data_IF_143187505935
#
_entry.id   IF_143187505935
#
_cell.length_a   1.000
_cell.length_b   1.000
_cell.length_c   1.000
_cell.angle_alpha   90.00
_cell.angle_beta   90.00
_cell.angle_gamma   90.00
#
_symmetry.space_group_name_H-M   'P 1'
#
loop_
_entity.id
_entity.type
_entity.pdbx_description
1 polymer ?
#
# COMPACT_ATOMS: atom_id res chain seq x y z
N UNK A 1 27.89 -74.53 -4.49
CA UNK A 1 27.12 -74.75 -5.54
C UNK A 1 26.00 -73.25 -5.19
N UNK A 2 25.76 -72.52 -6.17
CA UNK A 2 25.02 -71.87 -6.57
C UNK A 2 23.18 -72.05 -6.38
N UNK A 3 22.93 -71.29 -6.14
CA UNK A 3 22.30 -69.85 -6.96
C UNK A 3 20.92 -69.05 -6.53
N UNK A 4 20.92 -67.67 -6.32
CA UNK A 4 19.92 -67.10 -6.79
C UNK A 4 18.19 -67.68 -7.29
N UNK A 5 17.40 -66.59 -5.90
CA UNK A 5 15.93 -66.01 -6.40
C UNK A 5 16.19 -65.27 -5.69
N UNK A 6 15.21 -64.30 -5.58
CA UNK A 6 14.61 -63.58 -6.66
C UNK A 6 14.50 -61.97 -6.01
N UNK A 7 14.14 -60.88 -6.88
CA UNK A 7 13.79 -59.51 -6.38
C UNK A 7 11.80 -59.54 -5.79
N UNK A 8 12.51 -58.53 -5.21
CA UNK A 8 11.11 -57.59 -4.71
C UNK A 8 10.89 -56.35 -3.96
N UNK A 9 10.71 -54.76 -4.66
CA UNK A 9 11.47 -53.93 -4.86
C UNK A 9 10.31 -53.48 -3.50
N UNK A 10 11.02 -52.72 -2.69
CA UNK A 10 10.90 -51.84 -1.26
C UNK A 10 10.73 -50.53 -1.85
N UNK A 11 9.46 -49.57 -2.19
CA UNK A 11 9.34 -48.22 -2.01
C UNK A 11 9.36 -47.57 -0.43
N UNK A 12 11.13 -46.94 -0.17
CA UNK A 12 10.67 -46.49 0.80
C UNK A 12 10.61 -44.49 0.48
N UNK A 13 9.20 -44.78 0.97
CA UNK A 13 8.57 -42.74 0.72
C UNK A 13 9.94 -42.34 1.54
N UNK A 14 10.63 -41.29 1.55
CA UNK A 14 11.71 -40.48 2.01
C UNK A 14 10.74 -39.62 2.40
N UNK A 15 10.46 -39.40 3.80
CA UNK A 15 9.84 -38.05 4.39
C UNK A 15 11.08 -36.80 4.27
N UNK A 16 11.56 -36.06 3.48
CA UNK A 16 12.15 -35.01 3.75
C UNK A 16 11.21 -34.09 4.64
N UNK A 17 11.87 -34.18 6.02
CA UNK A 17 11.85 -32.65 7.08
C UNK A 17 12.80 -32.13 6.27
N UNK A 18 12.51 -30.96 5.44
CA UNK A 18 12.84 -29.63 5.57
C UNK A 18 12.52 -29.06 6.52
N UNK A 19 14.15 -28.99 7.34
CA UNK A 19 13.74 -27.42 8.50
C UNK A 19 13.55 -26.45 7.97
N UNK A 20 12.49 -25.71 8.49
CA UNK A 20 12.37 -24.24 8.72
C UNK A 20 13.48 -23.80 9.76
N UNK A 21 14.66 -23.84 9.17
CA UNK A 21 15.78 -22.80 9.65
C UNK A 21 15.14 -21.20 9.00
N UNK A 22 14.93 -20.08 9.51
CA UNK A 22 14.69 -18.79 9.41
C UNK A 22 14.17 -18.09 10.45
N UNK A 23 14.17 -17.46 11.10
CA UNK A 23 15.82 -16.17 10.51
C UNK A 23 15.79 -15.28 12.21
N UNK A 24 16.75 -15.28 12.65
CA UNK A 24 17.17 -14.81 13.59
C UNK A 24 18.04 -13.12 12.81
N UNK A 25 17.04 -12.23 12.83
CA UNK A 25 17.36 -11.20 12.40
C UNK A 25 16.32 -9.73 12.93
N UNK A 26 16.85 -9.15 13.86
CA UNK A 26 16.40 -7.82 13.65
C UNK A 26 15.16 -7.12 14.57
N UNK A 27 15.17 -6.84 15.84
CA UNK A 27 14.61 -5.87 16.49
C UNK A 27 15.32 -4.58 16.18
N UNK A 28 14.05 -3.69 14.97
CA UNK A 28 14.26 -2.68 14.33
C UNK A 28 13.13 -2.27 13.68
N UNK A 29 12.12 -3.40 13.24
CA UNK A 29 10.97 -2.94 12.39
C UNK A 29 9.60 -2.63 13.41
N UNK A 30 9.36 -2.23 14.40
CA UNK A 30 8.36 -1.64 15.31
C UNK A 30 8.07 -0.14 14.84
N UNK A 31 8.83 0.44 14.02
CA UNK A 31 8.18 2.05 14.07
C UNK A 31 7.84 2.42 12.54
N UNK A 32 7.32 1.24 11.26
CA UNK A 32 7.19 1.48 10.23
C UNK A 32 5.93 0.86 10.27
N UNK A 33 5.26 0.85 11.01
CA UNK A 33 3.91 -0.60 11.43
C UNK A 33 2.92 0.87 11.26
N UNK A 34 2.95 2.09 11.16
CA UNK A 34 2.25 3.05 11.29
C UNK A 34 2.65 4.12 10.44
N UNK A 35 3.31 3.94 9.04
CA UNK A 35 3.56 4.89 8.27
C UNK A 35 3.45 3.84 6.83
N UNK A 36 2.51 3.65 5.87
CA UNK A 36 2.69 2.95 4.49
C UNK A 36 2.32 1.37 4.46
N UNK A 37 1.66 0.71 4.85
CA UNK A 37 1.56 -0.34 4.81
C UNK A 37 -0.14 -0.67 4.76
N UNK A 38 -1.53 0.41 4.80
CA UNK A 38 -2.73 0.06 4.24
C UNK A 38 -2.69 0.60 2.44
N UNK A 39 -2.22 -0.53 2.24
CA UNK A 39 -2.60 -0.81 0.93
C UNK A 39 -3.19 -1.86 0.84
N UNK A 40 -4.69 -1.53 0.27
CA UNK A 40 -5.44 -2.28 -0.60
C UNK A 40 -6.36 -2.96 1.15
N UNK A 41 -7.57 -1.71 1.15
CA UNK A 41 -8.83 -2.52 1.81
C UNK A 41 -9.87 -1.00 1.08
N UNK A 42 -10.22 -1.20 -0.03
CA UNK A 42 -11.75 -0.72 -0.60
C UNK A 42 -12.32 0.64 0.26
N UNK A 43 -12.45 1.37 -1.23
CA UNK A 43 -13.81 2.35 -1.41
C UNK A 43 -13.48 3.91 -2.08
N UNK A 44 -12.63 4.62 -1.26
CA UNK A 44 -12.83 5.97 -1.67
C UNK A 44 -11.05 6.30 -2.91
N UNK A 45 -10.60 5.25 -3.47
CA UNK A 45 -9.34 5.19 -4.16
C UNK A 45 -9.79 5.08 -5.25
N UNK A 46 -10.77 3.96 -5.97
CA UNK A 46 -11.04 4.05 -7.67
C UNK A 46 -11.98 5.26 -7.88
N UNK A 47 -11.89 6.08 -7.10
CA UNK A 47 -12.87 7.06 -7.40
C UNK A 47 -12.27 8.01 -9.08
N UNK A 48 -10.76 8.03 -8.36
CA UNK A 48 -9.87 8.85 -9.86
C UNK A 48 -9.76 8.13 -11.02
N UNK A 49 -9.95 7.08 -11.11
CA UNK A 49 -10.10 6.05 -11.96
C UNK A 49 -11.14 6.51 -12.88
N UNK A 50 -12.56 6.29 -12.04
CA UNK A 50 -13.30 6.24 -12.75
C UNK A 50 -14.00 7.85 -12.88
N UNK A 51 -13.25 8.88 -12.67
CA UNK A 51 -13.37 10.30 -12.93
C UNK A 51 -12.61 10.86 -14.28
N UNK A 52 -11.70 10.27 -14.56
CA UNK A 52 -10.47 10.04 -15.61
C UNK A 52 -10.61 9.29 -16.77
N UNK A 53 -10.93 8.09 -16.42
CA UNK A 53 -11.30 7.13 -17.81
C UNK A 53 -12.13 7.60 -18.72
N UNK A 54 -11.05 7.43 -20.11
CA UNK A 54 -11.92 8.38 -21.03
C UNK A 54 -11.91 9.33 -21.69
N UNK A 55 -11.15 10.26 -20.66
CA UNK A 55 -10.79 11.84 -20.82
C UNK A 55 -9.34 11.80 -21.52
N UNK A 56 -9.17 12.90 -22.63
CA UNK A 56 -7.76 12.80 -23.32
C UNK A 56 -6.81 13.33 -22.08
N UNK A 57 -5.25 12.47 -22.63
CA UNK A 57 -4.25 13.21 -21.93
C UNK A 57 -4.17 14.23 -21.60
N UNK A 58 -4.11 15.15 -22.75
CA UNK A 58 -4.17 16.37 -23.28
C UNK A 58 -4.92 17.40 -21.78
N UNK A 59 -5.83 17.21 -21.83
CA UNK A 59 -7.39 17.84 -20.55
C UNK A 59 -6.23 17.19 -19.13
N UNK A 60 -5.79 15.95 -19.06
CA UNK A 60 -4.95 15.40 -17.97
C UNK A 60 -3.84 16.55 -17.25
N UNK A 61 -3.03 16.36 -18.39
CA UNK A 61 -2.05 17.44 -18.67
C UNK A 61 -1.90 18.84 -18.63
N UNK A 62 -3.49 19.68 -19.18
CA UNK A 62 -3.45 20.55 -19.14
C UNK A 62 -3.53 21.60 -17.47
N UNK A 63 -4.47 20.46 -16.67
CA UNK A 63 -4.80 20.24 -15.40
C UNK A 63 -3.37 20.41 -14.04
N UNK A 64 -2.41 18.99 -14.81
CA UNK A 64 -1.45 18.48 -13.94
C UNK A 64 -0.36 18.97 -14.46
N UNK A 65 -0.17 18.97 -15.33
CA UNK A 65 1.52 19.50 -16.06
C UNK A 65 1.71 18.24 -16.75
N UNK A 66 2.53 18.17 -17.02
CA UNK A 66 3.42 17.00 -17.48
C UNK A 66 4.06 15.71 -16.38
N UNK A 67 3.96 14.69 -17.10
CA UNK A 67 4.10 13.56 -15.89
C UNK A 67 5.60 13.58 -15.75
N UNK A 68 6.24 13.25 -14.04
CA UNK A 68 7.16 13.39 -13.84
C UNK A 68 7.81 12.24 -14.17
N UNK A 69 7.66 11.54 -14.87
CA UNK A 69 8.18 10.36 -15.43
C UNK A 69 7.63 9.11 -15.95
N UNK A 70 7.92 8.22 -16.71
CA UNK A 70 7.20 6.59 -16.80
C UNK A 70 8.04 5.33 -15.94
N UNK A 71 6.85 4.64 -15.83
CA UNK A 71 7.34 3.20 -15.35
C UNK A 71 8.14 1.89 -16.63
N UNK A 72 8.36 1.22 -16.02
CA UNK A 72 8.83 -0.07 -16.86
C UNK A 72 7.56 -0.27 -18.13
N UNK A 73 6.45 -0.45 -17.14
CA UNK A 73 5.41 -0.81 -18.01
C UNK A 73 4.78 0.27 -19.44
N UNK A 74 5.64 1.46 -19.27
CA UNK A 74 5.34 2.72 -20.13
C UNK A 74 4.31 3.20 -19.88
N UNK A 75 3.52 3.47 -18.62
CA UNK A 75 2.71 4.57 -18.26
C UNK A 75 3.29 5.63 -17.78
N UNK A 76 2.61 6.64 -18.01
CA UNK A 76 3.07 7.92 -17.32
C UNK A 76 3.10 8.40 -15.78
N UNK A 77 3.73 8.51 -15.27
CA UNK A 77 3.79 8.47 -13.45
C UNK A 77 3.77 9.86 -13.31
N UNK A 78 2.80 10.16 -12.49
CA UNK A 78 2.62 11.93 -11.37
C UNK A 78 2.75 11.33 -10.55
N UNK A 79 3.76 12.32 -9.54
CA UNK A 79 4.45 12.36 -8.37
C UNK A 79 3.94 14.32 -7.63
N UNK A 80 2.92 13.91 -6.76
CA UNK A 80 3.13 15.27 -6.05
C UNK A 80 2.90 15.18 -4.49
N UNK A 81 3.64 16.17 -4.00
CA UNK A 81 3.26 16.51 -2.45
C UNK A 81 2.42 17.49 -2.23
N UNK A 82 1.67 17.50 -1.26
CA UNK A 82 1.40 18.49 -0.70
C UNK A 82 1.14 18.58 0.75
N UNK A 83 1.51 20.45 1.64
CA UNK A 83 1.30 19.84 3.30
C UNK A 83 -0.29 20.07 3.40
N UNK A 84 -0.43 18.85 4.37
CA UNK A 84 -2.52 18.94 4.77
C UNK A 84 -2.30 19.22 6.20
N UNK A 85 -3.49 19.18 6.51
CA UNK A 85 -3.41 20.19 8.00
C UNK A 85 -4.12 18.32 8.80
N UNK A 86 -3.70 18.10 9.36
CA UNK A 86 -3.72 17.27 10.08
C UNK A 86 -4.55 17.29 11.74
N UNK A 87 -6.03 17.22 11.80
CA UNK A 87 -6.55 17.42 13.14
C UNK A 87 -6.08 16.52 14.48
N UNK A 88 -6.07 16.94 15.58
CA UNK A 88 -5.96 16.69 16.78
C UNK A 88 -6.32 15.21 16.94
N UNK A 89 -5.62 14.17 17.10
CA UNK A 89 -6.26 12.85 17.26
C UNK A 89 -5.80 12.29 18.45
N UNK A 90 -6.61 11.17 18.65
CA UNK A 90 -5.99 10.60 20.03
C UNK A 90 -5.97 8.85 18.82
N UNK A 91 -4.48 8.50 19.24
CA UNK A 91 -3.49 7.24 18.74
C UNK A 91 -3.50 6.46 19.58
N UNK A 92 -4.06 5.13 19.26
CA UNK A 92 -3.60 3.90 19.80
C UNK A 92 -2.77 3.19 19.59
N UNK A 93 -1.49 2.81 20.18
CA UNK A 93 -0.53 2.08 20.07
C UNK A 93 -0.84 0.64 20.94
N UNK A 94 -0.30 -0.52 20.57
CA UNK A 94 -0.16 -1.81 21.33
C UNK A 94 1.23 -2.64 20.98
N UNK A 95 1.66 -2.27 22.05
CA UNK A 95 2.38 -3.45 22.55
C UNK A 95 2.74 -4.94 22.32
N UNK A 96 2.41 -5.57 21.73
CA UNK A 96 2.69 -7.40 22.34
C UNK A 96 3.90 -8.18 22.50
N UNK A 97 3.35 -8.39 24.18
CA UNK A 97 4.51 -9.44 24.90
C UNK A 97 4.08 -10.89 25.20
N UNK A 98 4.55 -12.10 25.02
CA UNK A 98 4.22 -13.06 24.72
C UNK A 98 2.95 -13.43 25.57
N UNK A 99 2.80 -13.05 27.02
CA UNK A 99 1.28 -13.24 27.51
C UNK A 99 1.04 -11.70 28.03
N UNK A 100 1.36 -10.70 27.28
CA UNK A 100 0.31 -9.54 27.73
C UNK A 100 0.28 -8.33 26.27
N UNK A 101 -0.43 -7.78 26.44
CA UNK A 101 -0.45 -6.17 25.28
C UNK A 101 -0.95 -5.41 26.26
N UNK A 102 -0.17 -4.33 25.94
CA UNK A 102 -0.12 -2.95 26.89
C UNK A 102 -0.78 -2.62 25.60
N UNK A 103 -1.65 -1.45 25.47
CA UNK A 103 -2.36 -0.53 25.00
C UNK A 103 -2.09 0.76 25.41
N UNK A 104 -1.70 1.75 24.69
CA UNK A 104 -1.35 2.95 25.19
C UNK A 104 -2.22 4.25 24.02
N UNK A 105 -2.95 4.80 24.85
CA UNK A 105 -3.29 6.13 23.76
C UNK A 105 -2.48 7.28 24.14
N UNK A 106 -2.11 7.67 23.11
CA UNK A 106 -1.28 9.46 23.08
C UNK A 106 -2.58 10.32 22.32
N UNK A 107 -2.64 11.50 23.01
CA UNK A 107 -3.63 12.35 22.17
C UNK A 107 -2.13 13.15 21.44
N UNK A 108 -1.75 13.23 19.81
CA UNK A 108 -2.10 13.73 18.97
C UNK A 108 -2.57 14.96 18.50
N UNK A 109 -1.23 16.36 18.79
CA UNK A 109 -2.19 17.84 18.66
C UNK A 109 -1.98 18.11 17.39
N UNK A 110 -2.69 18.83 16.69
CA UNK A 110 -3.06 19.30 15.38
C UNK A 110 -1.66 20.16 14.82
N UNK A 111 -1.31 19.59 13.49
CA UNK A 111 -0.53 20.15 12.53
C UNK A 111 -0.16 19.54 11.49
N UNK A 112 0.73 20.72 10.72
CA UNK A 112 0.58 20.35 9.62
C UNK A 112 1.62 18.91 9.44
N UNK A 113 1.35 18.10 8.11
CA UNK A 113 2.24 17.20 7.37
C UNK A 113 2.65 17.26 5.88
N UNK A 114 3.84 16.55 5.72
CA UNK A 114 3.95 16.27 4.34
C UNK A 114 2.78 15.04 3.74
N UNK A 115 2.07 15.25 2.78
CA UNK A 115 1.71 13.76 2.13
C UNK A 115 1.82 13.56 1.15
N UNK A 116 2.27 12.83 0.06
CA UNK A 116 2.66 12.46 -1.12
C UNK A 116 1.78 11.30 -1.86
N UNK A 117 1.53 11.69 -3.41
CA UNK A 117 0.76 10.92 -3.77
C UNK A 117 1.17 10.81 -4.97
N UNK A 118 1.55 9.16 -5.74
CA UNK A 118 2.21 8.88 -6.92
C UNK A 118 0.67 8.17 -7.60
N UNK A 119 0.40 8.08 -9.10
CA UNK A 119 -0.52 8.02 -9.57
C UNK A 119 0.80 6.95 -11.43
N UNK A 120 0.29 6.37 -11.65
CA UNK A 120 0.45 5.52 -12.84
C UNK A 120 -1.24 5.50 -13.98
N UNK A 121 -0.54 6.59 -14.79
CA UNK A 121 -2.13 6.52 -15.94
C UNK A 121 -1.32 5.66 -17.60
N UNK A 122 -2.33 4.96 -17.55
CA UNK A 122 -2.23 4.09 -18.64
C UNK A 122 -3.10 4.84 -20.04
N UNK A 123 -2.37 5.06 -20.83
CA UNK A 123 -3.08 5.82 -22.28
C UNK A 123 -2.94 4.87 -23.29
N UNK A 124 -4.44 4.70 -23.66
CA UNK A 124 -4.63 4.36 -25.07
C UNK A 124 -5.17 5.02 -25.99
N UNK A 125 -4.90 4.97 -27.46
CA UNK A 125 -5.08 6.14 -28.53
C UNK A 125 -5.70 7.63 -28.04
N UNK A 126 -4.51 8.24 -26.95
CA UNK A 126 -4.41 9.61 -26.23
C UNK A 126 -5.55 9.67 -25.41
N UNK A 127 -5.92 8.81 -25.03
CA UNK A 127 -7.15 8.78 -23.82
C UNK A 127 -6.72 8.24 -22.57
N UNK A 128 -6.85 8.26 -21.37
CA UNK A 128 -7.00 7.54 -20.32
C UNK A 128 -7.41 6.28 -20.23
N UNK A 129 -6.62 5.27 -19.81
CA UNK A 129 -7.30 4.11 -20.43
C UNK A 129 -7.44 3.56 -18.75
N UNK A 130 -6.73 3.53 -18.06
CA UNK A 130 -7.06 3.42 -15.98
C UNK A 130 -5.78 4.58 -15.81
N UNK A 131 -6.06 5.01 -14.42
CA UNK A 131 -4.95 5.24 -12.96
C UNK A 131 -4.70 4.27 -12.27
N UNK A 132 -4.20 4.38 -11.97
CA UNK A 132 -3.59 3.19 -10.68
C UNK A 132 -2.93 4.40 -9.73
N UNK A 133 -3.43 4.17 -8.73
CA UNK A 133 -2.80 5.02 -7.02
C UNK A 133 -1.34 4.19 -6.68
N UNK A 134 -0.43 4.43 -6.68
CA UNK A 134 0.82 3.60 -6.08
C UNK A 134 0.90 3.96 -4.95
N UNK A 135 1.30 5.61 -4.42
CA UNK A 135 1.29 5.77 -3.20
C UNK A 135 0.20 6.43 -2.96
N UNK A 136 -0.52 6.28 -2.27
CA UNK A 136 -1.57 7.10 -1.71
C UNK A 136 -2.16 6.70 0.03
N UNK A 137 -1.24 7.89 0.47
CA UNK A 137 -1.62 8.23 2.14
C UNK A 137 -2.53 8.95 2.23
N UNK A 138 -3.54 8.10 3.40
CA UNK A 138 -4.73 8.77 3.83
C UNK A 138 -4.22 10.02 4.83
N UNK A 139 -5.37 10.91 4.60
CA UNK A 139 -5.08 12.28 5.25
C UNK A 139 -6.38 12.01 6.33
N UNK A 140 -5.99 12.05 8.00
CA UNK A 140 -7.30 11.97 8.54
C UNK A 140 -7.91 13.43 8.68
N UNK A 141 -9.41 13.40 8.91
CA UNK A 141 -9.89 14.05 8.51
C UNK A 141 -11.12 14.62 9.83
N UNK A 142 -11.68 15.30 10.22
CA UNK A 142 -12.33 15.95 11.51
C UNK A 142 -13.46 15.31 11.23
N UNK A 143 -14.42 13.85 10.68
CA UNK A 143 -15.17 13.45 10.34
C UNK A 143 -15.91 13.33 11.74
N UNK A 144 -17.22 13.25 12.03
CA UNK A 144 -17.79 13.12 13.66
C UNK A 144 -17.72 12.03 14.38
N UNK A 145 -16.92 12.51 15.56
CA UNK A 145 -17.03 12.07 17.07
C UNK A 145 -16.94 10.44 17.48
N UNK A 146 -16.73 9.32 16.15
CA UNK A 146 -16.57 8.12 16.46
C UNK A 146 -16.01 7.35 15.37
N UNK A 147 -15.54 7.87 14.54
CA UNK A 147 -14.97 7.60 12.96
C UNK A 147 -13.96 8.51 13.00
N UNK A 148 -12.69 8.70 12.66
CA UNK A 148 -11.43 9.40 12.27
C UNK A 148 -11.82 8.91 10.55
N UNK A 149 -12.18 9.81 9.65
CA UNK A 149 -12.67 9.83 8.22
C UNK A 149 -11.15 9.93 7.86
N UNK A 150 -10.75 8.91 6.67
CA UNK A 150 -9.61 9.25 5.90
C UNK A 150 -9.31 9.42 4.45
N UNK A 151 -9.21 10.57 4.42
CA UNK A 151 -9.47 11.56 2.52
C UNK A 151 -7.93 10.59 1.60
N UNK A 152 -8.42 10.56 0.63
CA UNK A 152 -7.41 10.12 -0.05
C UNK A 152 -6.27 11.42 -0.31
N UNK A 153 -4.48 10.85 -1.03
CA UNK A 153 -4.15 12.48 -1.40
C UNK A 153 -3.99 12.55 -2.51
N UNK A 154 -4.18 11.57 -2.92
CA UNK A 154 -4.85 11.23 -4.66
C UNK A 154 -5.60 11.87 -5.09
N UNK A 155 -6.94 11.78 -4.44
CA UNK A 155 -7.82 11.75 -4.71
C UNK A 155 -8.14 13.50 -5.00
N UNK A 156 -7.37 14.15 -3.24
CA UNK A 156 -6.83 15.52 -3.52
C UNK A 156 -6.40 16.55 -4.14
N UNK A 157 -5.51 15.84 -4.71
CA UNK A 157 -4.33 16.02 -5.79
C UNK A 157 -5.33 16.45 -7.23
N UNK A 158 -5.52 14.87 -7.52
CA UNK A 158 -5.94 14.89 -8.72
C UNK A 158 -7.26 14.76 -9.45
N UNK A 159 -7.78 14.58 -8.14
CA UNK A 159 -9.59 14.39 -8.61
C UNK A 159 -10.24 15.68 -9.61
N UNK A 160 -11.21 15.22 -10.06
CA UNK A 160 -11.72 16.00 -10.23
C UNK A 160 -13.04 16.72 -9.29
#
# INVERSE_FOLDING_TARGET
>A
MKMLKSFSSIIVGSLFLTGCTALNQTSSAINDANSGVVAAMLSPYRKLDSQWRGKTLADFQSRFGAPTGQDKEGNRVWFRTIVAHIPGQYVETADYMQNMTIRRREFISAHDAQKSCEIAVTVKAGRIAAINARRDIGIPTDSYRLSSGMESTCQRIFGL
#
